data_IF_083028936095
#
_entry.id   IF_083028936095
#
_cell.length_a   1.000
_cell.length_b   1.000
_cell.length_c   1.000
_cell.angle_alpha   90.00
_cell.angle_beta   90.00
_cell.angle_gamma   90.00
#
_symmetry.space_group_name_H-M   'P 1'
#
loop_
_entity.id
_entity.type
_entity.pdbx_description
1 polymer ?
#
# COMPACT_ATOMS: atom_id res chain seq x y z
N UNK A 1 -27.38 -21.42 -27.85
CA UNK A 1 -27.23 -20.84 -26.13
C UNK A 1 -26.03 -20.45 -26.06
N UNK A 2 -25.59 -18.73 -26.11
CA UNK A 2 -24.28 -18.01 -25.64
C UNK A 2 -24.54 -17.89 -24.32
N UNK A 3 -23.50 -18.64 -23.65
CA UNK A 3 -23.63 -18.58 -21.95
C UNK A 3 -23.06 -16.32 -21.98
N UNK A 4 -24.43 -16.00 -21.18
CA UNK A 4 -23.99 -14.79 -20.93
C UNK A 4 -22.93 -14.91 -19.85
N UNK A 5 -21.51 -14.32 -20.49
CA UNK A 5 -20.75 -12.98 -19.37
C UNK A 5 -21.28 -13.38 -18.27
N UNK A 6 -20.23 -14.79 -17.67
CA UNK A 6 -19.61 -14.81 -16.66
C UNK A 6 -18.09 -13.90 -16.47
N UNK A 7 -18.43 -12.70 -16.13
CA UNK A 7 -17.27 -11.35 -16.04
C UNK A 7 -17.23 -11.50 -14.58
N UNK A 8 -16.66 -12.37 -14.46
CA UNK A 8 -15.92 -12.73 -12.95
C UNK A 8 -14.88 -11.45 -12.33
N UNK A 9 -16.15 -10.65 -11.95
CA UNK A 9 -14.52 -9.22 -11.74
C UNK A 9 -14.00 -8.95 -10.76
N UNK A 10 -12.68 -9.77 -10.94
CA UNK A 10 -11.83 -9.53 -9.97
C UNK A 10 -11.75 -8.91 -8.90
N UNK A 11 -12.52 -8.97 -7.70
CA UNK A 11 -12.69 -7.62 -6.78
C UNK A 11 -11.01 -8.31 -5.93
N UNK A 12 -11.09 -6.83 -4.84
CA UNK A 12 -10.21 -6.81 -4.12
C UNK A 12 -9.93 -8.08 -3.00
N UNK A 13 -8.75 -8.96 -2.72
CA UNK A 13 -9.04 -10.39 -2.31
C UNK A 13 -9.17 -9.75 -0.66
N UNK A 14 -8.75 -8.99 -0.31
CA UNK A 14 -8.75 -7.85 0.69
C UNK A 14 -9.16 -6.63 1.32
N UNK A 15 -10.02 -6.31 2.27
CA UNK A 15 -10.20 -4.80 2.30
C UNK A 15 -8.71 -3.90 1.88
N UNK A 16 -7.90 -4.08 2.43
CA UNK A 16 -6.84 -3.20 2.57
C UNK A 16 -6.00 -3.02 0.90
N UNK A 17 -6.39 -4.13 0.02
CA UNK A 17 -5.66 -4.08 -0.83
C UNK A 17 -6.64 -2.67 -1.89
N UNK A 18 -7.61 -2.57 -1.81
CA UNK A 18 -8.43 -1.39 -1.92
C UNK A 18 -8.18 0.07 -1.33
N UNK A 19 -8.15 -0.09 -0.34
CA UNK A 19 -7.57 0.89 0.82
C UNK A 19 -5.89 1.55 -0.03
N UNK A 20 -4.76 0.43 -0.28
CA UNK A 20 -3.22 1.00 -0.69
C UNK A 20 -3.93 1.48 -2.42
N UNK A 21 -4.36 1.00 -2.79
CA UNK A 21 -4.85 1.40 -4.71
C UNK A 21 -5.08 2.87 -4.23
N UNK A 22 -6.28 3.25 -3.76
CA UNK A 22 -7.23 4.36 -3.31
C UNK A 22 -6.30 5.54 -2.65
N UNK A 23 -5.51 5.04 -1.88
CA UNK A 23 -4.40 6.01 -1.44
C UNK A 23 -2.85 6.36 -2.63
N UNK A 24 -2.76 5.40 -3.21
CA UNK A 24 -1.83 5.52 -4.63
C UNK A 24 -2.30 6.01 -5.39
N UNK A 25 -3.73 5.74 -5.58
CA UNK A 25 -4.94 6.94 -6.89
C UNK A 25 -4.41 8.07 -6.46
N UNK A 26 -4.98 8.51 -5.25
CA UNK A 26 -4.95 9.80 -4.32
C UNK A 26 -4.15 10.87 -4.84
N UNK A 27 -2.65 10.21 -4.24
CA UNK A 27 -1.45 10.97 -4.45
C UNK A 27 -1.30 11.07 -5.95
N UNK A 28 -1.70 10.28 -6.72
CA UNK A 28 -0.96 10.30 -7.94
C UNK A 28 -2.21 11.69 -8.58
N UNK A 29 -3.46 11.79 -8.44
CA UNK A 29 -3.94 12.77 -8.59
C UNK A 29 -3.81 13.81 -8.28
N UNK A 30 -3.38 14.19 -6.99
CA UNK A 30 -2.78 15.06 -6.46
C UNK A 30 -1.61 15.53 -6.93
N UNK A 31 -0.57 15.04 -7.75
CA UNK A 31 0.14 15.61 -8.51
C UNK A 31 1.69 15.44 -7.25
N UNK A 32 1.59 14.40 -6.78
CA UNK A 32 2.28 14.20 -6.29
C UNK A 32 3.47 13.36 -6.36
N UNK A 33 3.18 12.01 -7.52
CA UNK A 33 3.73 11.68 -8.19
C UNK A 33 2.84 11.78 -9.78
N UNK A 34 3.56 10.92 -10.60
CA UNK A 34 3.12 10.57 -12.04
C UNK A 34 2.87 9.02 -11.90
N UNK A 35 1.36 8.89 -12.45
CA UNK A 35 1.23 7.09 -12.71
C UNK A 35 2.55 6.06 -13.19
N UNK A 36 3.16 6.85 -13.91
CA UNK A 36 3.74 6.13 -14.73
C UNK A 36 5.07 6.41 -13.78
N UNK A 37 5.52 6.75 -13.20
CA UNK A 37 6.67 7.01 -12.23
C UNK A 37 6.49 5.72 -11.18
N UNK A 38 5.02 5.80 -10.66
CA UNK A 38 4.38 4.69 -10.10
C UNK A 38 4.64 3.27 -10.56
N UNK A 39 3.58 2.66 -11.46
CA UNK A 39 4.07 1.85 -12.36
C UNK A 39 5.16 1.04 -12.69
N UNK A 40 6.71 1.95 -12.81
CA UNK A 40 7.53 1.56 -12.97
C UNK A 40 8.51 0.69 -11.98
N UNK A 41 8.05 1.64 -11.23
CA UNK A 41 8.95 1.09 -9.69
C UNK A 41 8.24 0.03 -9.65
N UNK A 42 6.83 -0.25 -9.62
CA UNK A 42 5.92 -1.70 -9.06
C UNK A 42 6.84 -2.52 -9.71
N UNK A 43 6.77 -2.40 -11.37
CA UNK A 43 7.54 -3.52 -11.90
C UNK A 43 8.78 -3.96 -11.50
N UNK A 44 9.62 -3.43 -10.82
CA UNK A 44 10.79 -3.10 -10.57
C UNK A 44 10.86 -3.94 -9.29
N UNK A 45 10.00 -3.54 -8.67
CA UNK A 45 9.70 -3.91 -7.06
C UNK A 45 9.03 -5.58 -7.41
N UNK A 46 7.95 -6.05 -7.89
CA UNK A 46 7.93 -6.89 -8.28
C UNK A 46 9.02 -8.10 -9.16
N UNK A 47 9.75 -7.53 -9.95
CA UNK A 47 10.49 -8.28 -10.69
C UNK A 47 11.78 -8.83 -8.78
N UNK A 48 12.06 -7.34 -8.37
CA UNK A 48 12.97 -7.68 -6.62
C UNK A 48 12.32 -8.90 -5.75
N UNK A 49 11.18 -8.92 -5.62
CA UNK A 49 10.39 -9.68 -5.03
C UNK A 49 9.89 -10.90 -5.42
N UNK A 50 10.39 -11.26 -6.60
CA UNK A 50 10.41 -12.74 -7.46
C UNK A 50 8.85 -13.04 -7.08
N UNK A 51 7.58 -12.13 -7.24
CA UNK A 51 6.38 -11.85 -6.85
C UNK A 51 5.64 -12.85 -8.08
N UNK A 52 5.90 -14.51 -7.79
CA UNK A 52 5.61 -15.21 -8.62
C UNK A 52 3.68 -15.05 -9.53
N UNK A 53 2.98 -14.48 -8.61
CA UNK A 53 1.56 -14.67 -9.11
C UNK A 53 1.90 -12.91 -9.03
N UNK A 54 1.03 -12.81 -10.31
CA UNK A 54 0.49 -11.43 -10.55
C UNK A 54 -1.25 -11.87 -10.03
N UNK A 55 -1.53 -12.42 -9.92
CA UNK A 55 -3.09 -12.42 -9.21
C UNK A 55 -3.75 -11.35 -8.26
N UNK A 56 -3.15 -10.66 -8.12
CA UNK A 56 -3.78 -9.68 -7.05
C UNK A 56 -3.77 -10.38 -5.61
N UNK A 57 -3.38 -11.25 -5.49
CA UNK A 57 -2.90 -11.73 -3.97
C UNK A 57 -2.29 -10.93 -2.55
N UNK A 58 -1.46 -10.82 -1.91
CA UNK A 58 -1.11 -10.47 -0.96
C UNK A 58 0.37 -9.75 -1.67
N UNK A 59 1.21 -11.09 -1.82
CA UNK A 59 2.26 -10.89 -2.56
C UNK A 59 2.40 -9.68 -3.61
N UNK A 60 2.01 -9.47 -4.01
CA UNK A 60 1.25 -8.53 -5.59
C UNK A 60 1.17 -7.33 -4.34
N UNK A 61 0.70 -6.94 -3.37
CA UNK A 61 0.29 -5.47 -2.79
C UNK A 61 0.96 -5.98 -1.97
N UNK A 62 1.98 -6.82 -1.63
CA UNK A 62 3.55 -6.46 -0.84
C UNK A 62 4.23 -5.47 -1.24
N UNK A 63 4.43 -5.94 -2.67
CA UNK A 63 5.51 -5.25 -3.80
C UNK A 63 4.55 -3.63 -3.63
N UNK A 64 3.30 -3.76 -3.95
CA UNK A 64 2.81 -2.42 -3.86
C UNK A 64 3.22 -1.63 -3.18
N UNK A 65 3.02 -2.09 -1.59
CA UNK A 65 3.42 -1.32 -0.60
C UNK A 65 4.69 -0.80 -0.67
N UNK A 66 5.83 -1.74 -1.02
CA UNK A 66 6.98 -1.66 -0.87
C UNK A 66 7.80 -0.22 -2.13
N UNK A 67 6.78 -0.66 -3.67
CA UNK A 67 6.98 0.47 -4.63
C UNK A 67 6.61 1.72 -4.02
N UNK A 68 5.15 2.30 -3.17
CA UNK A 68 4.74 3.16 -2.94
C UNK A 68 6.10 4.02 -2.04
N UNK A 69 6.41 3.33 -0.98
CA UNK A 69 7.04 3.72 0.09
C UNK A 69 8.54 4.21 -0.81
N UNK A 70 9.07 3.36 -1.24
CA UNK A 70 10.18 3.86 -2.27
C UNK A 70 10.04 5.47 -2.87
N UNK A 71 8.75 5.34 -3.55
CA UNK A 71 8.49 6.77 -4.14
C UNK A 71 8.19 7.74 -3.40
N UNK A 72 7.52 7.79 -2.82
CA UNK A 72 7.60 8.87 -1.68
C UNK A 72 8.19 9.56 -0.99
N UNK A 73 9.01 8.40 -0.38
CA UNK A 73 10.80 8.64 0.13
C UNK A 73 11.61 9.41 -0.60
N UNK A 74 11.56 9.01 -2.11
CA UNK A 74 12.18 9.44 -3.30
C UNK A 74 11.92 10.98 -3.69
N UNK A 75 10.40 11.07 -3.75
CA UNK A 75 9.79 12.60 -3.67
C UNK A 75 10.22 13.66 -2.54
N UNK A 76 10.22 13.22 -1.61
CA UNK A 76 10.99 13.77 0.01
C UNK A 76 9.33 13.75 0.41
N UNK A 77 8.52 13.23 0.57
CA UNK A 77 7.39 13.71 0.98
C UNK A 77 6.68 13.04 2.54
N UNK A 78 7.52 12.16 2.64
CA UNK A 78 7.92 11.69 3.69
C UNK A 78 9.41 11.09 4.26
N UNK A 79 9.52 11.29 5.28
CA UNK A 79 11.12 10.66 5.57
C UNK A 79 11.22 9.06 6.15
N UNK A 80 11.80 8.71 5.62
CA UNK A 80 12.66 7.43 6.01
C UNK A 80 12.38 6.72 7.56
N UNK A 81 13.02 7.95 8.45
CA UNK A 81 13.03 7.44 9.72
C UNK A 81 11.34 7.74 10.18
N UNK A 82 10.76 8.41 9.41
CA UNK A 82 9.74 9.30 10.16
C UNK A 82 8.48 7.85 9.55
N UNK A 83 8.77 7.53 8.76
CA UNK A 83 8.03 6.30 8.20
C UNK A 83 8.36 5.11 8.91
N UNK A 84 9.08 4.54 9.45
CA UNK A 84 9.44 3.70 9.87
C UNK A 84 9.57 4.05 12.09
N UNK A 85 9.19 5.04 12.32
CA UNK A 85 8.61 5.55 13.66
C UNK A 85 7.33 5.38 13.88
N UNK A 86 6.59 5.73 12.54
CA UNK A 86 5.06 5.81 12.42
C UNK A 86 4.86 4.26 12.82
N UNK A 87 5.34 3.18 11.42
CA UNK A 87 5.09 2.11 11.26
C UNK A 87 4.77 1.20 13.16
N UNK A 88 6.55 1.42 13.94
CA UNK A 88 6.76 0.90 15.11
C UNK A 88 5.70 1.33 15.83
N UNK A 89 5.59 3.10 16.16
CA UNK A 89 4.72 3.09 17.22
C UNK A 89 3.14 2.57 16.88
N UNK A 90 2.96 2.48 15.57
CA UNK A 90 1.29 2.21 15.38
C UNK A 90 1.28 0.57 15.58
N UNK A 91 2.66 -0.21 15.64
CA UNK A 91 2.69 -1.52 16.01
C UNK A 91 2.20 -1.82 17.48
N UNK A 92 3.30 -0.96 18.36
CA UNK A 92 3.49 -1.08 19.88
C UNK A 92 1.84 -0.45 20.50
N UNK A 93 1.48 0.45 19.81
CA UNK A 93 -0.34 0.94 20.45
C UNK A 93 -1.26 -0.21 19.70
N UNK A 94 -0.97 -0.97 19.02
CA UNK A 94 -1.73 -1.86 18.75
C UNK A 94 -1.71 -3.20 19.49
N UNK A 95 -0.01 -3.34 19.77
CA UNK A 95 -0.50 -4.64 20.74
C UNK A 95 -0.26 -4.11 22.10
N UNK A 96 -0.94 -3.32 22.73
CA UNK A 96 -0.69 -2.78 23.73
C UNK A 96 -2.53 -2.20 24.13
N UNK A 97 -3.37 -1.96 22.95
CA UNK A 97 -4.43 -1.73 23.31
C UNK A 97 -5.47 -2.92 23.33
N UNK A 98 -6.21 -2.50 24.80
CA UNK A 98 -7.37 -3.66 24.78
C UNK A 98 -8.43 -4.12 23.51
N UNK A 99 -8.23 -5.27 23.33
CA UNK A 99 -9.53 -5.19 22.53
C UNK A 99 -10.64 -4.64 22.97
N UNK A 100 -11.92 -4.02 21.50
CA UNK A 100 -13.05 -3.34 22.02
C UNK A 100 -12.21 -1.85 22.02
N UNK A 101 -11.19 -1.52 22.02
CA UNK A 101 -10.79 -0.26 22.37
C UNK A 101 -10.02 0.41 21.30
N UNK A 102 -10.27 1.62 20.54
CA UNK A 102 -9.83 2.20 19.45
C UNK A 102 -8.07 2.13 19.59
N UNK A 103 -7.06 2.26 18.64
CA UNK A 103 -5.39 2.36 18.65
C UNK A 103 -5.52 3.54 18.07
N UNK A 104 -4.46 4.35 19.60
CA UNK A 104 -3.96 5.63 18.91
C UNK A 104 -2.68 5.69 19.17
N UNK A 105 -2.13 6.36 17.89
CA UNK A 105 -0.58 6.78 17.90
C UNK A 105 -0.54 8.13 18.40
N UNK A 106 -0.05 8.63 19.32
CA UNK A 106 0.91 9.94 19.72
C UNK A 106 1.82 9.98 18.55
N UNK A 107 1.40 10.97 17.49
CA UNK A 107 2.72 11.23 16.26
C UNK A 107 2.87 12.29 17.06
N UNK A 108 3.38 13.30 17.89
CA UNK A 108 3.66 14.48 18.63
C UNK A 108 4.88 14.15 19.83
N UNK A 109 5.96 13.89 18.86
CA UNK A 109 7.37 14.89 19.78
C UNK A 109 7.54 16.05 18.42
N UNK A 110 8.13 17.37 19.00
CA UNK A 110 8.65 18.18 18.04
C UNK A 110 9.87 18.19 18.11
#
# INVERSE_FOLDING_TARGET
MIDQNNFDFKSFEKPWHGQIFAITVSLSENKVFKWSEFSKLLADQIKMDKTEKQNGGDDYFFSWIKALENLIIKKNVVDQTKLNITKKKWKDAFLTTPHGHPVEINLKKR
#
